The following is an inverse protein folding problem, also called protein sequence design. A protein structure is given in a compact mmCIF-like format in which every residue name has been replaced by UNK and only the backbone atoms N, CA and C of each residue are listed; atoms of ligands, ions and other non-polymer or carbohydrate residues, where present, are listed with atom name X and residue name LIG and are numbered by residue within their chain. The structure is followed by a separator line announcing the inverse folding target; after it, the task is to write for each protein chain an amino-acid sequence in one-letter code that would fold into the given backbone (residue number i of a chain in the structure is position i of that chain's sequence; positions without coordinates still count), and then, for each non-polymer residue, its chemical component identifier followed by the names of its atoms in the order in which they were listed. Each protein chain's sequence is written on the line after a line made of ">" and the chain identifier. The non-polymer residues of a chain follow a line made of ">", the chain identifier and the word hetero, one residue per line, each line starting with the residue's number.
data_IF_282595611851
#
_entry.id   IF_282595611851
#
_cell.length_a   1.000
_cell.length_b   1.000
_cell.length_c   1.000
_cell.angle_alpha   90.00
_cell.angle_beta   90.00
_cell.angle_gamma   90.00
#
_symmetry.space_group_name_H-M   'P 1'
#
loop_
_entity.id
_entity.type
_entity.pdbx_description
1 polymer ?
#
# COMPACT_ATOMS: atom_id res chain seq x y z
N UNK A 1 7.84 -16.64 -15.86
CA UNK A 1 9.00 -16.45 -14.92
C UNK A 1 8.35 -15.54 -13.57
N UNK A 2 9.00 -15.82 -12.50
CA UNK A 2 8.20 -15.14 -11.58
C UNK A 2 9.34 -14.19 -10.88
N UNK A 3 8.97 -13.20 -10.23
CA UNK A 3 10.18 -12.32 -9.96
C UNK A 3 9.46 -11.54 -8.33
N UNK A 4 10.07 -11.94 -7.20
CA UNK A 4 9.90 -11.42 -6.14
C UNK A 4 11.05 -10.48 -5.21
N UNK A 5 10.22 -9.47 -4.94
CA UNK A 5 10.93 -8.55 -3.83
C UNK A 5 10.48 -7.46 -3.00
N UNK A 6 11.14 -7.43 -1.83
CA UNK A 6 10.81 -6.78 -0.91
C UNK A 6 11.07 -5.27 -0.85
N UNK A 7 10.26 -4.33 -0.26
CA UNK A 7 10.86 -3.28 -0.66
C UNK A 7 12.12 -2.78 1.14
N UNK A 8 12.82 -2.13 0.53
CA UNK A 8 14.26 -1.97 1.97
C UNK A 8 13.19 -1.41 2.83
N UNK A 9 13.13 -1.80 3.84
CA UNK A 9 12.24 -1.47 5.04
C UNK A 9 11.09 -0.32 4.46
N UNK A 10 10.50 0.32 5.38
CA UNK A 10 8.88 1.20 5.59
C UNK A 10 9.77 2.03 6.52
N UNK A 11 9.51 3.38 5.79
CA UNK A 11 9.61 4.54 6.56
C UNK A 11 8.16 5.43 7.14
N UNK A 12 7.07 5.31 6.23
CA UNK A 12 5.67 5.78 6.55
C UNK A 12 4.95 5.20 5.44
N UNK A 13 3.55 5.25 6.05
CA UNK A 13 2.64 4.63 5.14
C UNK A 13 1.36 5.83 5.80
N UNK A 14 0.87 6.02 4.11
CA UNK A 14 -0.38 6.92 4.39
C UNK A 14 -0.90 6.53 3.66
N UNK A 15 -2.97 7.17 3.82
CA UNK A 15 -4.00 6.77 3.47
C UNK A 15 -3.91 7.90 2.72
N UNK A 16 -4.89 7.63 1.33
CA UNK A 16 -5.10 8.35 0.16
C UNK A 16 -6.64 7.96 -0.26
N UNK A 17 -7.71 8.96 -0.26
CA UNK A 17 -8.78 8.80 -1.00
C UNK A 17 -8.66 8.55 -2.59
N UNK A 18 -9.17 7.16 -2.93
CA UNK A 18 -9.22 6.65 -4.32
C UNK A 18 -9.47 7.40 -5.11
N UNK A 19 -10.73 8.14 -4.90
CA UNK A 19 -11.52 8.87 -5.59
C UNK A 19 -11.03 9.77 -6.25
N UNK A 20 -9.83 10.18 -5.53
CA UNK A 20 -8.86 11.62 -5.52
C UNK A 20 -8.22 11.51 -6.08
N UNK A 21 -7.62 10.03 -6.76
CA UNK A 21 -6.78 9.99 -7.30
C UNK A 21 -7.05 10.23 -9.18
N UNK A 22 -6.18 10.72 -9.56
CA UNK A 22 -6.48 10.95 -11.24
C UNK A 22 -6.47 9.35 -11.63
N UNK A 23 -6.89 9.12 -13.06
CA UNK A 23 -7.38 7.83 -13.61
C UNK A 23 -6.48 7.05 -14.16
N UNK A 24 -6.61 5.87 -14.33
CA UNK A 24 -5.44 5.19 -15.35
C UNK A 24 -4.16 5.23 -14.95
N UNK A 25 -3.95 5.36 -13.71
CA UNK A 25 -2.54 5.75 -13.05
C UNK A 25 -1.66 4.16 -13.30
N UNK A 26 -2.41 3.00 -13.16
CA UNK A 26 -1.87 1.85 -13.62
C UNK A 26 -1.19 1.57 -15.34
N UNK A 27 -1.76 2.21 -15.99
CA UNK A 27 -1.28 2.35 -17.16
C UNK A 27 -0.45 3.48 -17.62
N UNK A 28 -0.37 4.57 -17.21
CA UNK A 28 0.39 5.29 -17.13
C UNK A 28 1.51 4.85 -16.53
N UNK A 29 1.89 4.03 -15.27
CA UNK A 29 3.16 3.22 -15.01
C UNK A 29 3.12 1.99 -15.58
N UNK A 30 2.18 1.34 -16.31
CA UNK A 30 3.15 0.47 -17.47
C UNK A 30 3.68 0.77 -18.82
N UNK A 31 3.22 2.15 -18.81
CA UNK A 31 3.69 2.86 -20.03
C UNK A 31 4.70 3.85 -19.62
N UNK A 32 5.68 3.49 -18.61
CA UNK A 32 6.70 4.48 -18.68
C UNK A 32 6.91 5.79 -17.76
N UNK A 33 5.19 6.50 -18.01
CA UNK A 33 4.92 8.10 -17.50
C UNK A 33 5.67 7.88 -15.80
N UNK A 34 6.10 9.11 -16.05
CA UNK A 34 5.91 9.44 -14.56
C UNK A 34 4.78 9.25 -13.37
N UNK A 35 4.74 8.94 -12.48
CA UNK A 35 3.92 9.37 -11.46
C UNK A 35 3.61 10.04 -10.14
N UNK A 36 3.13 11.59 -10.18
CA UNK A 36 3.21 11.93 -9.00
C UNK A 36 2.29 10.98 -7.80
N UNK A 37 3.29 11.84 -6.64
CA UNK A 37 2.65 11.11 -5.02
C UNK A 37 1.34 11.94 -4.94
N UNK A 38 0.40 10.84 -4.20
CA UNK A 38 -0.23 11.93 -3.83
C UNK A 38 -0.17 12.84 -3.19
N UNK A 39 -0.59 14.43 -3.35
CA UNK A 39 -0.45 15.33 -1.77
C UNK A 39 -1.11 15.66 -1.14
N UNK A 40 -2.57 14.98 -0.92
CA UNK A 40 -3.41 14.93 0.31
C UNK A 40 -3.22 13.95 1.10
N UNK A 41 -2.30 12.69 0.99
CA UNK A 41 -2.20 11.73 1.79
C UNK A 41 -2.27 11.55 3.46
N UNK A 42 -2.95 10.89 4.30
CA UNK A 42 -2.60 11.04 5.52
C UNK A 42 -1.99 10.28 6.12
N UNK A 43 -0.74 10.50 6.84
CA UNK A 43 0.32 9.94 7.44
C UNK A 43 -0.50 8.36 8.50
N UNK A 44 -0.28 7.44 8.90
CA UNK A 44 -0.65 6.65 9.64
C UNK A 44 0.80 6.11 10.54
N UNK A 45 0.65 6.19 11.93
CA UNK A 45 1.72 5.89 12.51
C UNK A 45 1.44 4.60 12.46
N UNK A 46 2.50 3.39 12.69
CA UNK A 46 2.68 1.98 12.69
C UNK A 46 3.61 1.70 13.55
N UNK A 47 3.39 0.62 14.46
CA UNK A 47 3.81 0.46 15.43
C UNK A 47 5.17 -1.48 15.09
N UNK A 48 6.27 -1.10 15.60
CA UNK A 48 7.04 -2.46 14.87
C UNK A 48 7.56 -2.03 13.37
N UNK A 49 7.58 -3.70 12.57
CA UNK A 49 8.02 -3.86 11.31
C UNK A 49 7.17 -4.03 10.10
N UNK A 50 6.78 -3.08 9.42
CA UNK A 50 5.86 -2.81 8.55
C UNK A 50 6.79 -3.82 7.24
N UNK A 51 6.44 -4.42 6.66
CA UNK A 51 6.47 -5.28 5.56
C UNK A 51 6.08 -5.28 4.13
N UNK A 52 6.32 -5.11 3.34
CA UNK A 52 5.67 -4.73 2.00
C UNK A 52 6.62 -5.82 0.77
N UNK A 53 5.50 -6.85 0.32
CA UNK A 53 6.28 -7.60 -0.66
C UNK A 53 5.63 -7.95 -2.24
N UNK A 54 6.29 -7.62 -2.77
CA UNK A 54 5.77 -7.70 -5.05
C UNK A 54 6.15 -9.03 -5.35
N UNK A 55 5.30 -9.65 -5.85
CA UNK A 55 5.49 -10.59 -6.50
C UNK A 55 5.09 -10.28 -8.00
N UNK A 56 5.94 -10.49 -9.22
CA UNK A 56 5.44 -10.34 -10.66
C UNK A 56 6.00 -11.48 -11.47
N UNK A 57 4.42 -11.56 -12.24
CA UNK A 57 4.14 -12.70 -13.03
C UNK A 57 4.57 -12.39 -14.26
N UNK A 58 5.33 -12.77 -15.43
CA UNK A 58 5.60 -12.42 -16.89
C UNK A 58 4.85 -13.01 -17.66
N UNK A 59 4.66 -14.44 -17.34
CA UNK A 59 3.58 -15.50 -18.58
C UNK A 59 2.78 -16.00 -17.47
N UNK A 60 1.05 -16.10 -18.63
CA UNK A 60 0.96 -16.41 -19.52
C UNK A 60 0.85 -14.57 -19.97
N UNK A 61 0.31 -14.17 -18.69
CA UNK A 61 0.05 -12.45 -18.26
C UNK A 61 0.48 -11.96 -17.46
N UNK A 62 1.22 -10.46 -17.90
CA UNK A 62 1.58 -9.70 -16.89
C UNK A 62 1.06 -9.08 -15.64
N UNK A 63 1.21 -9.67 -14.39
CA UNK A 63 0.29 -9.67 -13.03
C UNK A 63 1.51 -9.36 -12.04
N UNK A 64 0.84 -8.31 -11.13
CA UNK A 64 1.95 -7.85 -9.86
C UNK A 64 1.13 -8.26 -8.65
N UNK A 65 1.37 -9.26 -7.84
CA UNK A 65 0.62 -9.09 -6.36
C UNK A 65 1.71 -8.12 -5.30
N UNK A 66 1.15 -7.43 -4.71
CA UNK A 66 1.37 -6.77 -3.37
C UNK A 66 0.72 -6.71 -2.04
N UNK A 67 1.57 -7.50 -1.46
CA UNK A 67 1.16 -7.61 -0.03
C UNK A 67 1.69 -6.83 1.32
N UNK A 68 1.15 -6.19 1.56
CA UNK A 68 1.64 -5.17 2.90
C UNK A 68 0.99 -5.25 4.28
N UNK A 69 2.33 -5.26 5.24
CA UNK A 69 0.92 -6.01 6.84
C UNK A 69 2.01 -4.70 7.51
N UNK A 70 1.28 -4.32 8.19
CA UNK A 70 1.87 -3.55 9.35
C UNK A 70 1.16 -3.22 10.69
N UNK A 71 1.48 -3.06 11.93
CA UNK A 71 0.53 -2.65 12.83
C UNK A 71 0.23 -1.43 13.14
N UNK A 72 -1.07 -0.79 13.83
CA UNK A 72 -1.44 0.77 13.92
C UNK A 72 -2.12 0.49 15.53
N UNK A 73 -1.75 1.83 15.82
CA UNK A 73 -3.25 1.72 17.08
C UNK A 73 -4.78 2.98 16.49
N UNK A 74 -4.23 3.19 15.10
CA UNK A 74 -5.38 3.94 14.28
C UNK A 74 -6.42 3.10 13.38
N UNK A 75 -7.33 3.41 13.45
CA UNK A 75 -8.45 2.55 12.89
C UNK A 75 -8.42 3.03 11.41
N UNK A 76 -7.93 2.20 10.16
CA UNK A 76 -8.17 2.75 8.82
C UNK A 76 -9.72 2.92 8.40
N UNK A 77 -10.23 4.02 7.65
CA UNK A 77 -11.68 3.86 6.96
C UNK A 77 -12.26 2.52 6.53
N UNK A 78 -13.33 1.98 6.40
CA UNK A 78 -14.00 0.97 6.09
C UNK A 78 -14.51 1.05 4.96
N UNK A 79 -15.77 1.84 5.33
CA UNK A 79 -16.63 2.64 4.50
C UNK A 79 -16.37 2.99 2.94
N UNK A 80 -15.03 3.27 2.68
CA UNK A 80 -14.56 4.52 1.46
C UNK A 80 -13.78 3.63 1.00
N UNK A 81 -13.77 3.60 -0.24
CA UNK A 81 -12.34 3.30 -0.84
C UNK A 81 -10.77 3.89 -0.80
N UNK A 82 -10.02 3.66 -0.13
CA UNK A 82 -8.85 4.31 0.15
C UNK A 82 -7.29 3.62 -0.91
N UNK A 83 -6.31 4.28 -1.14
CA UNK A 83 -5.25 3.91 -1.76
C UNK A 83 -4.51 4.10 -0.62
N UNK A 84 -2.94 3.36 -0.73
CA UNK A 84 -2.02 2.93 0.73
C UNK A 84 -0.75 4.01 -0.43
N UNK A 85 0.00 4.82 0.52
CA UNK A 85 1.09 5.17 0.02
C UNK A 85 2.32 5.06 0.79
N UNK A 86 3.10 4.36 0.13
CA UNK A 86 3.99 3.34 1.31
C UNK A 86 5.70 4.03 0.48
N UNK A 87 6.48 4.71 1.85
CA UNK A 87 7.28 5.20 1.14
C UNK A 87 8.83 4.58 2.07
N UNK A 88 9.34 4.05 1.05
CA UNK A 88 10.63 2.62 1.63
C UNK A 88 11.90 4.08 2.48
N UNK A 89 12.52 2.65 2.93
CA UNK A 89 13.67 3.24 3.49
C UNK A 89 14.72 4.21 3.03
N UNK A 90 14.88 4.32 1.77
CA UNK A 90 15.36 5.58 0.86
C UNK A 90 14.44 6.25 0.20
N UNK A 91 13.45 6.57 1.25
CA UNK A 91 12.56 7.46 0.55
C UNK A 91 11.61 7.75 -0.36
N UNK A 92 11.77 6.62 -1.50
CA UNK A 92 10.84 6.13 -3.08
C UNK A 92 9.51 6.19 -2.68
N UNK A 93 8.84 6.61 -2.95
CA UNK A 93 7.41 6.49 -2.37
C UNK A 93 6.55 5.48 -3.87
N UNK A 94 5.57 4.41 -2.99
CA UNK A 94 5.16 3.15 -3.82
C UNK A 94 3.67 3.99 -3.44
N UNK A 95 2.70 3.72 -4.75
CA UNK A 95 1.36 3.45 -4.27
C UNK A 95 0.66 2.43 -4.58
N UNK A 96 -0.34 2.00 -3.85
CA UNK A 96 -0.98 0.75 -3.48
C UNK A 96 -2.40 0.70 -3.86
N UNK A 97 -2.75 0.54 -4.81
CA UNK A 97 -4.76 1.32 -5.52
C UNK A 97 -4.91 2.19 -6.20
N UNK A 98 -5.52 2.45 -6.96
CA UNK A 98 -6.33 3.24 -7.92
C UNK A 98 -7.39 3.68 -8.08
N UNK A 99 -8.10 4.78 -8.77
CA UNK A 99 -9.30 5.27 -8.75
C UNK A 99 -10.22 3.96 -9.40
N UNK A 100 -9.90 3.11 -10.18
CA UNK A 100 -10.42 2.26 -10.77
C UNK A 100 -9.93 0.91 -10.06
N UNK A 101 -9.14 0.19 -9.36
CA UNK A 101 -8.63 -0.98 -8.58
C UNK A 101 -8.41 -0.44 -7.41
N UNK A 102 -8.84 -1.33 -6.57
CA UNK A 102 -8.94 -1.01 -4.47
C UNK A 102 -8.12 -2.28 -4.10
N UNK A 103 -7.32 -1.79 -3.13
CA UNK A 103 -6.04 -3.24 -2.69
C UNK A 103 -7.65 -3.77 -1.71
N UNK A 104 -7.55 -5.05 -1.17
CA UNK A 104 -8.45 -5.59 -0.01
C UNK A 104 -7.57 -5.52 1.26
N UNK A 105 -8.61 -4.94 2.19
CA UNK A 105 -7.91 -4.30 3.25
C UNK A 105 -8.20 -5.44 4.25
N UNK A 106 -7.53 -6.60 5.21
CA UNK A 106 -8.11 -7.24 6.07
C UNK A 106 -7.68 -6.42 7.61
N UNK A 107 -8.20 -6.56 8.58
CA UNK A 107 -8.13 -6.19 9.81
C UNK A 107 -7.92 -7.34 10.51
N UNK A 108 -7.20 -7.34 11.57
CA UNK A 108 -7.11 -8.41 12.75
C UNK A 108 -7.07 -7.28 14.10
N UNK A 109 -8.02 -7.42 14.77
CA UNK A 109 -7.96 -6.62 15.98
C UNK A 109 -7.41 -7.55 16.97
N UNK A 110 -6.14 -7.38 17.90
CA UNK A 110 -5.74 -7.82 19.12
C UNK A 110 -6.58 -6.99 20.56
N UNK A 111 -7.00 -7.46 20.91
CA UNK A 111 -6.88 -6.43 21.99
C UNK A 111 -6.20 -7.36 23.26
N UNK A 112 -5.62 -6.05 24.08
CA UNK A 112 -4.37 -6.46 24.50
C UNK A 112 -4.57 -7.51 26.14
N UNK A 113 -4.07 -7.66 27.14
CA UNK A 113 -4.54 -8.10 28.26
C UNK A 113 -4.59 -7.24 29.01
N UNK A 114 -5.51 -7.21 30.20
CA UNK A 114 -6.53 -6.57 30.83
C UNK A 114 -5.62 -5.97 31.94
N UNK A 115 -4.32 -5.73 31.84
CA UNK A 115 -3.65 -4.93 31.86
C UNK A 115 -2.72 -3.84 31.15
N UNK A 116 -3.30 -4.09 29.83
CA UNK A 116 -2.60 -3.32 28.74
C UNK A 116 -4.06 -2.52 28.31
N UNK A 117 -3.64 -1.06 27.75
CA UNK A 117 -4.98 -0.34 27.73
C UNK A 117 -4.73 -0.08 26.25
N UNK A 118 -3.45 -1.06 25.09
CA UNK A 118 -3.35 -0.92 23.43
C UNK A 118 -4.04 -1.78 22.77
N UNK A 119 -5.02 -1.76 22.43
CA UNK A 119 -5.67 -2.57 21.21
C UNK A 119 -5.02 -1.94 19.56
N UNK A 120 -4.34 -3.14 19.40
CA UNK A 120 -3.15 -2.83 18.07
C UNK A 120 -4.28 -3.29 16.79
N UNK A 121 -4.41 -3.35 15.75
CA UNK A 121 -4.65 -3.40 14.41
C UNK A 121 -4.01 -3.88 13.56
N UNK A 122 -3.60 -4.87 13.53
CA UNK A 122 -2.51 -5.76 12.02
C UNK A 122 -3.43 -5.55 10.83
N UNK A 123 -2.81 -5.13 10.07
CA UNK A 123 -3.42 -4.91 8.29
C UNK A 123 -2.84 -5.57 7.61
N UNK A 124 -3.46 -6.45 7.13
CA UNK A 124 -2.78 -7.39 5.98
C UNK A 124 -3.55 -6.56 4.61
N UNK A 125 -2.47 -5.82 3.63
CA UNK A 125 -3.12 -5.14 2.36
C UNK A 125 -2.38 -5.95 1.50
N UNK A 126 -3.91 -6.09 0.18
CA UNK A 126 -3.24 -7.14 -0.74
C UNK A 126 -4.21 -6.04 -1.98
N UNK A 127 -3.15 -6.49 -2.97
CA UNK A 127 -3.79 -6.07 -4.13
C UNK A 127 -2.92 -7.22 -5.59
N UNK A 128 -4.12 -7.49 -6.21
CA UNK A 128 -3.16 -8.16 -7.55
C UNK A 128 -3.85 -7.45 -8.65
N UNK A 129 -3.08 -6.89 -9.65
CA UNK A 129 -3.56 -6.31 -11.58
C UNK A 129 -2.14 -6.23 -12.22
N UNK A 130 -2.55 -5.98 -13.26
CA UNK A 130 -1.47 -5.81 -14.32
C UNK A 130 -0.25 -5.09 -13.71
N UNK A 131 -0.11 -3.91 -12.69
CA UNK A 131 0.80 -2.89 -12.14
C UNK A 131 -0.28 -2.84 -10.56
N UNK A 132 0.25 -3.24 -10.06
CA UNK A 132 -0.80 -3.29 -8.36
C UNK A 132 0.74 -2.29 -7.56
N UNK A 133 2.14 -2.25 -7.39
CA UNK A 133 2.82 -1.39 -7.01
C UNK A 133 3.14 -0.42 -7.55
N UNK A 134 3.08 1.19 -7.98
CA UNK A 134 3.16 2.01 -8.34
C UNK A 134 4.33 2.96 -7.81
N UNK A 135 5.19 2.58 -8.51
CA UNK A 135 6.30 3.13 -8.08
C UNK A 135 6.25 5.36 -8.37
N UNK A 136 6.01 6.19 -7.60
CA UNK A 136 6.01 7.09 -7.66
C UNK A 136 6.96 8.26 -7.28
N UNK A 137 6.92 9.55 -8.12
CA UNK A 137 8.21 10.72 -8.11
C UNK A 137 7.91 11.16 -6.96
N UNK A 138 8.51 12.26 -6.50
CA UNK A 138 8.26 13.01 -5.24
C UNK A 138 8.33 14.79 -6.06
N UNK A 139 7.31 15.53 -5.57
CA UNK A 139 7.33 16.78 -6.06
C UNK A 139 7.12 17.93 -5.15
#
# INVERSE_FOLDING_TARGET
>A
MNTHFSLPGIKSIAVASANALPSELAMQSLAGLPISAPSTADDIPFHGEAICECTQTYAPALSETVELTFSSLVELPSDTHIAILVTDANGIPYLIGTKEEHPAIERRQTFGNPNSDSNIYTYTIRMSAPRALIRCVIR
#
